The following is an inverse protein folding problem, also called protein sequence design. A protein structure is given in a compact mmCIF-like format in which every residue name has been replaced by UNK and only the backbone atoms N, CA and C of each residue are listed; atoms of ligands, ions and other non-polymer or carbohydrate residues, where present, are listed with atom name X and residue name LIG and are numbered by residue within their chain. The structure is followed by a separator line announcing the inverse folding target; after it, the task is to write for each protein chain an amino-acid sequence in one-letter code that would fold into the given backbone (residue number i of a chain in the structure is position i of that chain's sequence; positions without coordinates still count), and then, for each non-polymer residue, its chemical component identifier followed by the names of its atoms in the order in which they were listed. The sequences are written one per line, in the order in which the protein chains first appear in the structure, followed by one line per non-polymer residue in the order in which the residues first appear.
data_IF_786551881973
#
_entry.id   IF_786551881973
#
_cell.length_a   1.000
_cell.length_b   1.000
_cell.length_c   1.000
_cell.angle_alpha   90.00
_cell.angle_beta   90.00
_cell.angle_gamma   90.00
#
_symmetry.space_group_name_H-M   'P 1'
#
loop_
_entity.id
_entity.type
_entity.pdbx_description
1 polymer ?
#
# COMPACT_ATOMS: atom_id res chain seq x y z
N UNK A 1 -15.58 46.53 21.71
CA UNK A 1 -16.04 45.80 20.32
C UNK A 1 -15.58 45.07 19.94
N UNK A 2 -16.46 43.41 19.80
CA UNK A 2 -16.18 42.33 19.55
C UNK A 2 -15.91 42.14 18.15
N UNK A 3 -14.59 41.66 18.14
CA UNK A 3 -14.48 41.03 16.41
C UNK A 3 -14.93 39.65 16.18
N UNK A 4 -16.15 39.33 15.45
CA UNK A 4 -16.30 38.15 15.44
C UNK A 4 -15.57 37.63 13.70
N UNK A 5 -14.46 36.99 13.93
CA UNK A 5 -13.77 36.41 13.05
C UNK A 5 -14.88 35.33 12.46
N UNK A 6 -15.50 35.43 10.98
CA UNK A 6 -15.89 34.11 10.53
C UNK A 6 -15.04 33.39 10.09
N UNK A 7 -14.82 32.43 10.72
CA UNK A 7 -13.91 30.84 10.21
C UNK A 7 -14.64 30.54 9.12
N UNK A 8 -14.16 30.77 7.58
CA UNK A 8 -14.56 30.71 6.55
C UNK A 8 -14.20 28.96 6.51
N UNK A 9 -15.74 28.11 7.00
CA UNK A 9 -16.00 27.42 6.35
C UNK A 9 -15.05 26.52 5.13
N UNK A 10 -13.69 25.91 4.96
CA UNK A 10 -13.68 25.28 3.88
C UNK A 10 -14.93 24.18 3.65
N UNK A 11 -15.64 24.38 2.86
CA UNK A 11 -17.03 22.89 2.71
C UNK A 11 -15.94 22.23 1.96
N UNK A 12 -15.31 20.81 2.06
CA UNK A 12 -14.55 20.06 1.73
C UNK A 12 -15.56 19.43 0.81
N UNK A 13 -15.11 18.81 -0.39
CA UNK A 13 -15.95 18.59 -1.58
C UNK A 13 -16.08 17.15 -0.93
N UNK A 14 -17.28 16.28 -1.25
CA UNK A 14 -17.56 15.39 -0.77
C UNK A 14 -16.34 14.24 -2.09
N UNK A 15 -16.21 13.69 -0.60
CA UNK A 15 -15.19 12.28 -1.07
C UNK A 15 -15.96 10.99 -1.65
N UNK A 16 -15.69 10.95 -2.94
CA UNK A 16 -16.41 9.66 -4.02
C UNK A 16 -15.86 8.65 -3.71
N UNK A 17 -16.28 6.93 -3.35
CA UNK A 17 -15.84 6.03 -3.69
C UNK A 17 -16.32 5.75 -4.75
N UNK A 18 -15.29 4.67 -5.39
CA UNK A 18 -15.27 4.44 -6.64
C UNK A 18 -16.23 2.85 -6.71
N UNK A 19 -17.26 2.16 -7.83
CA UNK A 19 -18.25 1.53 -7.68
C UNK A 19 -17.63 0.10 -7.03
N UNK A 20 -16.26 -0.07 -7.24
CA UNK A 20 -15.32 -1.56 -7.02
C UNK A 20 -14.63 -0.95 -6.66
N UNK A 21 -13.98 -1.26 -5.28
CA UNK A 21 -13.01 -1.69 -4.72
C UNK A 21 -12.02 -2.67 -4.16
N UNK A 22 -11.16 -2.48 -4.97
CA UNK A 22 -10.02 -4.23 -5.08
C UNK A 22 -9.84 -4.20 -3.65
N UNK A 23 -10.03 -5.69 -2.73
CA UNK A 23 -9.05 -5.73 -1.72
C UNK A 23 -7.73 -6.26 -1.79
N UNK A 24 -7.40 -6.30 -0.51
CA UNK A 24 -5.98 -6.64 -0.40
C UNK A 24 -5.85 -7.44 0.98
N UNK A 25 -4.90 -8.72 1.04
CA UNK A 25 -5.60 -9.93 1.83
C UNK A 25 -4.24 -9.97 2.02
N UNK A 26 -2.97 -9.63 1.64
CA UNK A 26 -1.55 -9.69 1.62
C UNK A 26 -0.57 -10.42 0.63
N UNK A 27 -1.22 -10.99 -0.37
CA UNK A 27 -1.37 -12.52 -1.05
C UNK A 27 -0.49 -11.86 -2.72
N UNK A 28 -0.23 -10.62 -2.80
CA UNK A 28 0.27 -10.48 -3.77
C UNK A 28 0.63 -8.52 -3.82
N UNK A 29 1.10 -8.41 -5.64
CA UNK A 29 1.82 -6.81 -5.56
C UNK A 29 1.37 -5.73 -4.65
N UNK A 30 1.70 -5.40 -3.68
CA UNK A 30 0.79 -4.24 -2.50
C UNK A 30 0.81 -2.75 -3.74
N UNK A 31 2.37 -2.64 -4.27
CA UNK A 31 2.47 -1.57 -5.20
C UNK A 31 1.72 -1.42 -6.62
N UNK A 32 1.30 -2.68 -6.62
CA UNK A 32 1.05 -2.62 -8.18
C UNK A 32 -0.84 -2.65 -7.78
N UNK A 33 -1.29 -2.99 -6.84
CA UNK A 33 -2.84 -2.89 -6.15
C UNK A 33 -3.20 -1.58 -5.42
N UNK A 34 -2.21 -0.86 -4.47
CA UNK A 34 -2.52 0.46 -4.29
C UNK A 34 -2.35 1.36 -5.01
N UNK A 35 -1.85 1.42 -6.39
CA UNK A 35 -1.64 2.64 -7.55
C UNK A 35 -2.53 2.37 -8.36
N UNK A 36 -3.15 1.00 -8.61
CA UNK A 36 -4.74 0.94 -9.15
C UNK A 36 -5.83 1.84 -8.23
N UNK A 37 -6.01 1.05 -6.58
CA UNK A 37 -6.87 1.81 -5.95
C UNK A 37 -6.77 3.65 -6.11
N UNK A 38 -5.41 4.06 -5.80
CA UNK A 38 -5.35 5.39 -5.82
C UNK A 38 -5.78 6.15 -7.39
N UNK A 39 -5.48 5.15 -8.23
CA UNK A 39 -6.03 5.88 -9.76
C UNK A 39 -7.37 5.60 -9.93
N UNK A 40 -8.43 4.61 -9.28
CA UNK A 40 -9.85 4.66 -9.41
C UNK A 40 -10.80 5.81 -8.57
N UNK A 41 -10.08 6.00 -7.35
CA UNK A 41 -10.46 7.17 -6.32
C UNK A 41 -9.79 8.26 -7.23
N UNK A 42 -8.74 8.54 -7.54
CA UNK A 42 -8.78 9.96 -8.56
C UNK A 42 -9.53 10.12 -9.41
N UNK A 43 -10.19 9.33 -10.37
CA UNK A 43 -11.17 9.08 -11.23
C UNK A 43 -12.55 9.37 -10.84
N UNK A 44 -13.04 8.44 -9.75
CA UNK A 44 -14.58 8.89 -9.14
C UNK A 44 -14.43 10.17 -8.59
N UNK A 45 -13.21 11.10 -8.07
CA UNK A 45 -13.25 12.35 -7.67
C UNK A 45 -12.73 13.55 -8.61
N UNK A 46 -12.84 13.59 -9.94
CA UNK A 46 -12.89 14.65 -11.07
C UNK A 46 -11.15 14.82 -11.46
N UNK A 47 -10.50 13.83 -11.17
CA UNK A 47 -9.13 13.52 -11.17
C UNK A 47 -8.12 14.27 -10.06
N UNK A 48 -8.90 14.56 -9.30
CA UNK A 48 -7.93 15.63 -8.44
C UNK A 48 -6.96 14.33 -6.80
N UNK A 49 -6.04 14.23 -6.53
CA UNK A 49 -5.36 13.71 -5.89
C UNK A 49 -6.43 14.45 -4.34
N UNK A 50 -7.03 12.98 -3.76
CA UNK A 50 -7.78 12.76 -2.91
C UNK A 50 -7.18 13.42 -1.41
N UNK A 51 -7.79 13.97 -0.46
CA UNK A 51 -7.30 14.27 0.72
C UNK A 51 -6.16 13.02 1.29
N UNK A 52 -5.27 13.18 2.00
CA UNK A 52 -4.68 12.42 2.83
C UNK A 52 -5.50 11.35 3.77
N UNK A 53 -6.21 11.81 4.37
CA UNK A 53 -6.90 10.93 5.47
C UNK A 53 -7.84 10.44 4.91
N UNK A 54 -8.84 10.77 3.74
CA UNK A 54 -9.40 10.00 2.83
C UNK A 54 -8.95 9.04 2.04
N UNK A 55 -7.68 8.61 1.75
CA UNK A 55 -6.92 8.15 1.08
C UNK A 55 -6.56 7.23 1.96
N UNK A 56 -6.20 7.48 3.03
CA UNK A 56 -6.08 6.53 4.34
C UNK A 56 -6.64 5.64 4.50
N UNK A 57 -8.14 6.18 4.99
CA UNK A 57 -9.09 5.29 4.73
C UNK A 57 -9.56 4.58 3.86
N UNK A 58 -9.61 5.07 2.54
CA UNK A 58 -9.85 3.93 1.79
C UNK A 58 -9.01 3.05 1.47
N UNK A 59 -7.52 3.02 1.61
CA UNK A 59 -6.63 2.29 1.80
C UNK A 59 -7.32 1.32 2.99
N UNK A 60 -7.10 1.71 3.99
CA UNK A 60 -7.10 1.05 5.34
C UNK A 60 -8.72 -0.03 4.95
N UNK A 61 -9.72 0.63 4.39
CA UNK A 61 -10.96 0.01 4.33
C UNK A 61 -11.01 -1.38 3.02
N UNK A 62 -10.17 -1.13 2.31
CA UNK A 62 -9.58 -1.94 1.15
C UNK A 62 -8.66 -3.00 1.56
N UNK A 63 -8.25 -3.23 2.68
CA UNK A 63 -7.29 -4.58 3.34
C UNK A 63 -8.06 -4.68 4.20
N UNK A 64 -7.51 -6.40 4.17
CA UNK A 64 -8.68 -7.21 4.77
C UNK A 64 -7.79 -8.37 5.34
N UNK A 65 -7.93 -9.46 6.25
CA UNK A 65 -7.46 -10.64 6.55
C UNK A 65 -5.85 -10.65 7.21
N UNK A 66 -4.98 -11.27 7.01
CA UNK A 66 -3.47 -11.01 7.45
C UNK A 66 -3.05 -9.59 6.94
N UNK A 67 -3.55 -8.71 5.49
CA UNK A 67 -2.90 -7.57 5.96
C UNK A 67 -3.97 -6.35 6.73
N UNK A 68 -5.00 -6.79 7.35
CA UNK A 68 -6.05 -5.35 8.33
C UNK A 68 -4.80 -6.12 9.97
N UNK A 69 -4.88 -7.49 10.03
CA UNK A 69 -4.10 -7.88 11.15
C UNK A 69 -3.24 -7.12 11.42
N UNK A 70 -2.12 -7.39 10.41
CA UNK A 70 -0.27 -6.46 10.09
C UNK A 70 -1.23 -4.75 10.78
N UNK A 71 -1.57 -4.30 9.73
CA UNK A 71 -1.97 -2.78 10.17
C UNK A 71 -2.30 -2.72 11.50
N UNK A 72 -3.37 -3.45 12.64
CA UNK A 72 -4.50 -2.91 13.44
C UNK A 72 -2.81 -3.43 14.30
N UNK A 73 -2.00 -4.35 14.28
CA UNK A 73 -1.00 -4.49 15.27
C UNK A 73 0.41 -3.68 15.16
N UNK A 74 0.18 -2.81 14.53
CA UNK A 74 1.80 -2.23 14.14
C UNK A 74 1.62 -0.81 14.46
N UNK A 75 2.12 -0.45 15.62
CA UNK A 75 1.45 0.99 15.97
C UNK A 75 1.70 2.10 15.74
N UNK A 76 2.69 2.27 14.50
CA UNK A 76 2.58 3.35 13.66
C UNK A 76 1.76 3.57 12.59
N UNK A 77 1.15 2.45 11.98
CA UNK A 77 -0.06 2.36 11.34
C UNK A 77 -1.19 2.70 11.76
N UNK A 78 -1.24 1.89 13.22
CA UNK A 78 -2.66 2.21 13.44
C UNK A 78 -2.56 3.52 13.72
N UNK A 79 -1.96 4.38 14.40
CA UNK A 79 -1.86 5.37 14.83
C UNK A 79 -2.07 6.91 13.39
N UNK A 80 -1.38 6.37 12.36
CA UNK A 80 -1.48 7.24 11.30
C UNK A 80 -3.28 6.63 11.01
N UNK A 81 -3.93 5.25 10.87
CA UNK A 81 -5.88 5.44 10.80
C UNK A 81 -6.01 6.37 11.55
N UNK A 82 -5.71 6.51 13.22
CA UNK A 82 -6.12 7.34 13.83
C UNK A 82 -6.19 8.48 13.47
N UNK A 83 -4.89 9.10 13.18
CA UNK A 83 -4.93 10.59 12.66
C UNK A 83 -5.62 10.49 10.79
N UNK A 84 -5.95 9.56 10.34
CA UNK A 84 -6.67 9.72 9.33
C UNK A 84 -8.37 9.34 9.68
N UNK A 85 -9.00 8.77 11.08
CA UNK A 85 -10.32 8.93 11.11
C UNK A 85 -10.01 10.23 12.33
N UNK A 86 -9.42 11.12 12.62
CA UNK A 86 -9.68 12.17 13.27
C UNK A 86 -9.82 13.49 12.33
N UNK A 87 -9.32 13.11 10.77
CA UNK A 87 -8.93 14.12 9.62
C UNK A 87 -7.81 15.02 9.80
N UNK A 88 -6.65 14.67 10.55
CA UNK A 88 -5.68 14.96 10.60
C UNK A 88 -4.29 14.50 9.96
N UNK A 89 -4.57 13.45 9.45
CA UNK A 89 -3.05 12.63 8.55
C UNK A 89 -3.13 13.72 7.45
N UNK A 90 -1.31 13.82 7.30
CA UNK A 90 -0.51 14.17 6.44
C UNK A 90 -0.34 13.53 5.07
N UNK A 91 0.41 14.88 4.08
CA UNK A 91 0.96 13.55 2.81
C UNK A 91 1.99 12.99 3.72
N UNK A 92 2.71 13.39 4.39
CA UNK A 92 3.95 12.46 5.05
C UNK A 92 3.30 10.90 5.47
N UNK A 93 2.16 11.17 6.12
CA UNK A 93 1.65 9.72 6.99
C UNK A 93 1.17 9.03 5.99
N UNK A 94 0.43 9.72 4.39
CA UNK A 94 -0.03 8.47 3.54
C UNK A 94 1.43 7.91 3.22
N UNK A 95 2.31 9.07 2.67
CA UNK A 95 4.02 8.19 2.20
C UNK A 95 3.95 7.08 3.29
N UNK A 96 4.36 7.26 4.33
CA UNK A 96 5.01 6.30 5.17
C UNK A 96 3.82 4.81 5.33
N UNK A 97 2.64 5.45 5.55
CA UNK A 97 1.64 4.28 5.14
C UNK A 97 1.81 3.14 4.01
N UNK A 98 1.88 3.41 2.98
CA UNK A 98 2.11 3.34 1.89
C UNK A 98 3.58 2.71 1.93
N UNK A 99 4.66 3.21 2.19
CA UNK A 99 5.97 2.70 2.07
C UNK A 99 6.44 1.57 3.41
N UNK A 100 5.59 1.68 4.24
CA UNK A 100 5.67 0.24 5.26
C UNK A 100 4.75 -0.38 4.69
N UNK A 101 3.86 -0.82 3.93
CA UNK A 101 3.08 -1.58 3.62
C UNK A 101 3.86 -2.57 2.46
N UNK A 102 4.23 -1.49 1.75
CA UNK A 102 5.34 -2.00 0.51
C UNK A 102 6.53 -2.78 1.12
N UNK A 103 7.24 -2.05 1.60
CA UNK A 103 8.45 -2.90 2.56
C UNK A 103 7.85 -4.38 3.31
N UNK A 104 6.69 -4.18 3.84
CA UNK A 104 6.08 -5.59 4.40
C UNK A 104 5.96 -7.08 3.16
N UNK A 105 4.94 -5.98 2.31
CA UNK A 105 4.75 -7.07 1.22
C UNK A 105 5.23 -6.97 0.24
N UNK A 106 6.14 -6.11 0.16
CA UNK A 106 6.97 -6.22 -1.54
C UNK A 106 8.21 -7.10 -1.26
N UNK A 107 8.81 -7.27 -0.20
CA UNK A 107 9.61 -8.07 0.74
C UNK A 107 9.02 -9.36 0.47
N UNK A 108 8.14 -9.95 0.79
CA UNK A 108 6.80 -11.24 1.07
C UNK A 108 7.02 -12.18 -0.13
N UNK A 109 6.28 -10.66 -1.49
CA UNK A 109 6.33 -11.18 -3.03
C UNK A 109 7.29 -11.69 -3.47
N UNK A 110 8.58 -10.94 -3.27
CA UNK A 110 10.26 -11.29 -3.70
C UNK A 110 10.76 -12.50 -3.17
N UNK A 111 10.05 -12.85 -1.93
CA UNK A 111 10.54 -14.05 -1.06
C UNK A 111 9.56 -15.11 -1.44
N UNK A 112 9.06 -15.08 -1.47
CA UNK A 112 7.81 -16.31 -2.21
C UNK A 112 8.30 -16.50 -3.70
N UNK A 113 8.49 -15.68 -4.35
CA UNK A 113 8.68 -15.88 -5.84
C UNK A 113 10.44 -16.81 -6.06
N UNK A 114 11.11 -16.63 -4.53
CA UNK A 114 12.68 -16.85 -5.06
C UNK A 114 12.38 -19.23 -4.22
N UNK A 115 11.27 -19.71 -4.02
CA UNK A 115 11.51 -20.40 -3.82
C UNK A 115 10.47 -21.57 -4.33
N UNK A 116 9.95 -21.73 -5.38
CA UNK A 116 9.15 -22.66 -5.61
C UNK A 116 9.20 -22.94 -7.06
N UNK A 117 10.32 -23.23 -7.12
CA UNK A 117 11.16 -23.72 -8.84
C UNK A 117 12.62 -24.91 -7.87
N UNK A 118 11.56 -25.85 -8.50
CA UNK A 118 13.01 -26.71 -8.56
C UNK A 118 14.32 -26.18 -8.74
N UNK A 119 15.25 -25.92 -7.78
CA UNK A 119 16.99 -25.37 -8.28
C UNK A 119 16.79 -26.85 -9.28
N UNK A 120 17.25 -26.95 -10.23
CA UNK A 120 17.75 -28.02 -11.02
C UNK A 120 19.18 -28.12 -10.13
N UNK A 121 19.16 -28.69 -9.32
CA UNK A 121 20.38 -29.15 -9.21
C UNK A 121 21.70 -29.56 -10.54
N UNK A 122 21.95 -28.84 -11.13
CA UNK A 122 22.86 -29.69 -12.58
C UNK A 122 24.15 -29.69 -11.45
N UNK A 123 24.24 -31.12 -11.54
CA UNK A 123 25.76 -31.43 -10.22
C UNK A 123 26.35 -31.34 -11.85
N UNK A 124 27.52 -30.54 -11.47
CA UNK A 124 28.80 -30.55 -12.33
C UNK A 124 29.20 -32.31 -12.55
N UNK A 125 28.86 -32.35 -14.36
CA UNK A 125 29.25 -34.13 -14.48
C UNK A 125 30.60 -34.16 -14.40
N UNK A 126 30.62 -35.07 -13.79
CA UNK A 126 32.04 -36.53 -13.63
C UNK A 126 32.62 -35.77 -15.33
N UNK A 127 33.94 -35.19 -15.13
CA UNK A 127 34.75 -34.98 -15.92
C UNK A 127 34.52 -33.34 -17.00
N UNK A 128 33.12 -32.90 -16.59
CA UNK A 128 32.63 -31.37 -16.85
C UNK A 128 34.12 -30.49 -15.87
N UNK A 129 34.53 -28.96 -17.09
CA UNK A 129 35.04 -28.34 -16.47
C UNK A 129 34.84 -27.36 -15.67
N UNK A 130 35.64 -27.04 -15.24
CA UNK A 130 34.73 -25.50 -14.09
C UNK A 130 34.24 -24.25 -14.70
N UNK A 131 35.09 -24.31 -16.11
CA UNK A 131 35.07 -23.26 -16.67
C UNK A 131 33.09 -23.06 -17.56
N UNK A 132 33.17 -24.36 -17.90
CA UNK A 132 32.32 -24.89 -18.90
C UNK A 132 30.80 -24.50 -17.98
N UNK A 133 30.76 -24.79 -16.65
CA UNK A 133 29.71 -24.78 -15.91
C UNK A 133 29.77 -23.33 -15.64
N UNK A 134 30.59 -22.24 -15.07
CA UNK A 134 30.49 -21.02 -14.88
C UNK A 134 30.00 -19.97 -15.99
N UNK A 135 29.69 -20.64 -17.29
CA UNK A 135 29.83 -19.93 -18.58
C UNK A 135 28.49 -20.56 -18.94
N UNK A 136 27.52 -20.99 -18.07
CA UNK A 136 25.98 -21.68 -18.25
C UNK A 136 24.58 -20.44 -17.97
#
# INVERSE_FOLDING_TARGET
MSAITLASAVMTAPFNHPQSVPLFDGSGDFKSWSRRLIRDYRRANGKEDPHPSSMIQALDNAIVGDAATFVGSNPLLSQIVEQADAFTATAEDLALFQCTLQDYYGVKSEASAAHDGPIPHVAQGDGESLDAYYAR
#
